data_IF_250506977619
#
_entry.id   IF_250506977619
#
_cell.length_a   1.000
_cell.length_b   1.000
_cell.length_c   1.000
_cell.angle_alpha   90.00
_cell.angle_beta   90.00
_cell.angle_gamma   90.00
#
_symmetry.space_group_name_H-M   'P 1'
#
loop_
_entity.id
_entity.type
_entity.pdbx_description
1 polymer ?
#
# COMPACT_ATOMS: atom_id res chain seq x y z
N UNK A 1 -35.28 -16.82 17.82
CA UNK A 1 -34.81 -15.78 16.24
C UNK A 1 -34.41 -17.38 15.07
N UNK A 2 -35.14 -17.74 13.74
CA UNK A 2 -34.57 -18.61 12.78
C UNK A 2 -33.23 -17.70 12.28
N UNK A 3 -32.31 -18.57 12.12
CA UNK A 3 -30.89 -18.14 11.41
C UNK A 3 -30.78 -17.25 10.51
N UNK A 4 -30.16 -16.30 9.93
CA UNK A 4 -30.66 -15.68 8.84
C UNK A 4 -29.69 -16.25 7.74
N UNK A 5 -30.78 -16.54 6.37
CA UNK A 5 -29.67 -16.80 5.45
C UNK A 5 -28.44 -16.41 4.78
N UNK A 6 -27.77 -16.88 4.51
CA UNK A 6 -26.38 -16.21 3.57
C UNK A 6 -26.49 -15.29 2.38
N UNK A 7 -26.47 -14.29 2.61
CA UNK A 7 -26.88 -13.43 1.37
C UNK A 7 -25.80 -13.99 0.10
N UNK A 8 -26.37 -14.40 -0.60
CA UNK A 8 -25.20 -15.13 -1.98
C UNK A 8 -24.75 -13.96 -2.40
N UNK A 9 -23.68 -14.15 -3.00
CA UNK A 9 -22.93 -13.28 -4.09
C UNK A 9 -23.46 -12.00 -4.32
N UNK A 10 -23.76 -10.55 -3.86
CA UNK A 10 -23.08 -9.52 -4.73
C UNK A 10 -21.84 -9.42 -5.82
N UNK A 11 -22.26 -9.91 -6.98
CA UNK A 11 -21.66 -9.61 -8.09
C UNK A 11 -21.08 -8.16 -8.35
N UNK A 12 -20.15 -7.83 -8.25
CA UNK A 12 -19.32 -6.32 -8.08
C UNK A 12 -20.05 -5.78 -9.16
N UNK A 13 -21.48 -4.72 -9.05
CA UNK A 13 -21.63 -3.66 -10.34
C UNK A 13 -20.57 -3.32 -10.34
N UNK A 14 -20.19 -3.49 -12.30
CA UNK A 14 -19.35 -2.74 -12.94
C UNK A 14 -19.31 -1.42 -12.77
N UNK A 15 -18.37 -0.67 -12.07
CA UNK A 15 -18.72 0.52 -12.38
C UNK A 15 -18.86 1.08 -13.73
N UNK A 16 -20.37 1.85 -13.97
CA UNK A 16 -20.37 2.58 -15.47
C UNK A 16 -19.45 3.47 -15.35
N UNK A 17 -18.40 3.64 -16.10
CA UNK A 17 -17.48 4.89 -15.96
C UNK A 17 -17.08 5.54 -17.37
N UNK A 18 -17.82 6.57 -17.53
CA UNK A 18 -17.63 7.57 -18.73
C UNK A 18 -16.04 8.39 -19.08
N UNK A 19 -15.64 8.31 -19.61
CA UNK A 19 -14.43 9.58 -20.30
C UNK A 19 -14.53 9.85 -21.08
N UNK A 20 -13.55 10.61 -21.80
CA UNK A 20 -13.39 11.65 -22.69
C UNK A 20 -13.66 10.63 -23.97
N UNK A 21 -14.93 10.65 -24.51
CA UNK A 21 -14.44 9.75 -25.94
C UNK A 21 -13.50 9.92 -26.62
N UNK A 22 -13.07 8.92 -27.19
CA UNK A 22 -12.04 8.89 -28.68
C UNK A 22 -13.28 9.45 -29.80
N UNK A 23 -12.59 10.99 -30.11
CA UNK A 23 -13.45 11.60 -30.91
C UNK A 23 -12.42 11.33 -32.42
N UNK A 24 -13.91 10.69 -33.49
CA UNK A 24 -13.13 10.64 -34.64
C UNK A 24 -13.25 12.04 -35.59
N UNK A 25 -11.70 12.24 -36.15
CA UNK A 25 -10.93 13.16 -37.08
C UNK A 25 -10.26 12.49 -37.33
N UNK A 26 -9.84 13.51 -38.68
CA UNK A 26 -8.56 13.00 -39.35
C UNK A 26 -6.83 13.14 -38.74
N UNK A 27 -7.63 13.99 -37.31
CA UNK A 27 -5.86 14.28 -36.55
C UNK A 27 -5.70 12.99 -36.32
N UNK A 28 -6.49 11.68 -35.96
CA UNK A 28 -6.35 10.44 -35.38
C UNK A 28 -5.51 9.73 -36.07
N UNK A 29 -5.86 9.67 -37.25
CA UNK A 29 -4.80 8.86 -38.38
C UNK A 29 -3.58 9.47 -37.78
N UNK A 30 -2.49 8.24 -37.43
CA UNK A 30 -0.94 8.56 -37.52
C UNK A 30 -1.04 8.83 -35.72
N UNK A 31 -1.94 8.82 -34.83
CA UNK A 31 -1.94 9.07 -33.98
C UNK A 31 -2.17 7.97 -32.54
N UNK A 32 -1.42 7.98 -31.54
CA UNK A 32 -1.98 6.44 -31.13
C UNK A 32 -3.03 6.82 -29.90
N UNK A 33 -3.64 5.67 -29.68
CA UNK A 33 -5.00 5.48 -28.55
C UNK A 33 -4.74 3.79 -28.35
N UNK A 34 -5.31 3.95 -27.05
CA UNK A 34 -5.04 2.33 -25.99
C UNK A 34 -6.79 1.79 -26.43
N UNK A 35 -6.00 0.66 -26.78
CA UNK A 35 -7.22 -0.34 -26.95
C UNK A 35 -7.43 -1.33 -25.52
N UNK A 36 -8.76 -1.73 -25.51
CA UNK A 36 -9.20 -2.77 -24.15
C UNK A 36 -8.87 -3.60 -24.76
N UNK A 37 -7.70 -4.62 -23.77
CA UNK A 37 -7.97 -5.94 -24.58
C UNK A 37 -7.78 -6.73 -23.10
N UNK A 38 -8.77 -6.97 -22.74
CA UNK A 38 -9.33 -7.39 -20.92
C UNK A 38 -8.66 -9.12 -21.00
N UNK A 39 -8.07 -9.78 -21.83
CA UNK A 39 -8.08 -11.23 -22.07
C UNK A 39 -6.34 -10.89 -21.77
N UNK A 40 -5.43 -10.00 -21.81
CA UNK A 40 -4.28 -9.32 -21.48
C UNK A 40 -4.03 -9.18 -19.72
N UNK A 41 -3.10 -9.38 -19.30
CA UNK A 41 -2.70 -9.09 -18.02
C UNK A 41 -2.48 -7.65 -18.13
N UNK A 42 -2.03 -7.16 -18.82
CA UNK A 42 -1.50 -5.48 -18.99
C UNK A 42 -3.32 -4.88 -19.23
N UNK A 43 -4.12 -5.66 -19.57
CA UNK A 43 -5.52 -4.82 -19.69
C UNK A 43 -5.54 -3.67 -21.50
N UNK A 44 -4.47 -3.25 -21.60
CA UNK A 44 -4.61 -1.94 -22.37
C UNK A 44 -3.35 -2.19 -23.23
N UNK A 45 -3.62 -1.94 -24.45
CA UNK A 45 -2.42 -2.32 -25.60
C UNK A 45 -2.19 -0.38 -26.80
N UNK A 46 -1.31 -0.15 -26.21
CA UNK A 46 -1.13 1.02 -27.25
C UNK A 46 -1.23 0.84 -28.79
N UNK A 47 -1.65 1.43 -29.62
CA UNK A 47 -1.63 1.44 -30.56
C UNK A 47 -1.67 2.61 -31.78
N UNK A 48 -1.28 2.52 -32.95
CA UNK A 48 -1.36 3.41 -33.81
C UNK A 48 -2.27 3.64 -35.00
N UNK A 49 -3.58 4.22 -35.32
CA UNK A 49 -4.33 4.86 -35.65
C UNK A 49 -3.72 4.65 -37.53
N UNK A 50 -4.31 3.86 -38.21
CA UNK A 50 -3.79 4.09 -39.63
C UNK A 50 -5.03 4.34 -40.60
N UNK A 51 -6.70 4.12 -40.35
CA UNK A 51 -7.53 4.32 -40.72
C UNK A 51 -8.37 4.25 -39.83
N UNK A 52 -9.80 5.38 -40.60
CA UNK A 52 -11.05 5.36 -39.49
C UNK A 52 -11.94 5.22 -40.83
N UNK A 53 -12.98 4.16 -40.57
CA UNK A 53 -14.58 3.27 -41.40
C UNK A 53 -15.76 3.26 -40.63
N UNK A 54 -16.24 4.71 -40.70
CA UNK A 54 -17.38 4.72 -39.55
C UNK A 54 -16.87 4.76 -38.42
N UNK A 55 -17.50 3.98 -37.61
CA UNK A 55 -17.29 3.81 -36.18
C UNK A 55 -15.86 3.26 -35.72
N UNK A 56 -15.71 2.04 -36.81
CA UNK A 56 -14.28 1.28 -36.43
C UNK A 56 -13.12 2.24 -36.75
N UNK A 57 -12.39 1.55 -36.06
CA UNK A 57 -10.63 2.03 -36.24
C UNK A 57 -9.62 0.82 -37.17
N UNK A 58 -8.89 1.18 -38.03
CA UNK A 58 -7.96 0.08 -38.47
C UNK A 58 -6.14 0.77 -37.43
N UNK A 59 -5.79 -0.29 -37.19
CA UNK A 59 -5.00 0.19 -35.63
C UNK A 59 -3.86 -0.94 -36.22
N UNK A 60 -2.44 -0.62 -35.79
CA UNK A 60 -1.19 -0.68 -35.82
C UNK A 60 -0.99 -1.15 -34.39
N UNK A 61 -0.76 -2.29 -33.74
CA UNK A 61 -0.30 -2.81 -32.92
C UNK A 61 1.09 -3.75 -33.01
N UNK A 62 1.83 -2.93 -32.55
CA UNK A 62 2.92 -3.90 -32.72
C UNK A 62 3.78 -4.47 -34.21
N UNK A 63 3.11 -3.88 -35.79
CA UNK A 63 3.08 -4.06 -36.75
C UNK A 63 1.94 -5.26 -36.93
N UNK A 64 1.27 -5.42 -36.40
CA UNK A 64 0.25 -6.11 -36.96
C UNK A 64 -1.25 -5.11 -37.08
N UNK A 65 -1.85 -5.45 -38.15
CA UNK A 65 -3.01 -4.60 -38.38
C UNK A 65 -4.03 -5.56 -38.11
N UNK A 66 -5.06 -4.61 -36.91
CA UNK A 66 -6.60 -5.04 -36.46
C UNK A 66 -7.60 -3.94 -36.33
N UNK A 67 -8.45 -4.47 -36.75
CA UNK A 67 -9.81 -3.49 -36.60
C UNK A 67 -10.63 -3.58 -35.11
N UNK A 68 -10.49 -2.44 -35.00
CA UNK A 68 -11.59 -2.24 -33.49
C UNK A 68 -12.47 -1.49 -33.52
N UNK A 69 -13.84 -1.29 -32.59
CA UNK A 69 -14.33 -0.10 -32.66
C UNK A 69 -14.29 0.75 -31.68
N UNK A 70 -14.16 2.35 -32.08
CA UNK A 70 -13.81 3.52 -31.26
C UNK A 70 -14.32 3.46 -29.71
N UNK A 71 -15.30 2.82 -29.60
CA UNK A 71 -16.30 2.41 -27.96
C UNK A 71 -15.27 1.37 -27.36
N UNK A 72 -14.24 1.10 -27.90
CA UNK A 72 -13.43 0.28 -26.98
C UNK A 72 -11.51 0.35 -27.11
N UNK A 73 -12.03 1.71 -27.82
CA UNK A 73 -10.32 3.13 -27.66
C UNK A 73 -10.90 3.80 -26.36
N UNK A 74 -9.38 4.06 -26.02
CA UNK A 74 -9.14 4.96 -24.90
C UNK A 74 -7.98 6.56 -25.72
N UNK A 75 -8.07 7.68 -25.36
CA UNK A 75 -7.38 8.38 -25.47
C UNK A 75 -6.17 8.31 -25.22
N UNK A 76 -4.90 8.62 -26.27
CA UNK A 76 -3.27 8.57 -25.55
C UNK A 76 -2.51 9.82 -25.53
N UNK A 77 -1.99 10.13 -24.78
CA UNK A 77 -1.85 11.32 -24.52
C UNK A 77 -0.05 11.51 -25.48
N UNK A 78 -0.05 12.39 -26.29
CA UNK A 78 0.96 12.33 -27.35
C UNK A 78 2.18 13.46 -26.83
N UNK A 79 3.54 12.90 -27.01
CA UNK A 79 4.37 14.18 -27.09
C UNK A 79 4.78 14.14 -25.18
N UNK A 80 4.15 13.20 -24.51
CA UNK A 80 4.50 13.26 -23.11
C UNK A 80 5.51 12.24 -22.72
N UNK A 81 6.35 12.47 -22.49
CA UNK A 81 7.34 11.56 -22.02
C UNK A 81 6.68 11.21 -20.53
N UNK A 82 6.12 9.48 -20.84
CA UNK A 82 5.27 8.81 -19.37
C UNK A 82 6.65 9.28 -18.16
N UNK A 83 7.73 8.84 -18.15
CA UNK A 83 8.70 8.91 -17.05
C UNK A 83 8.34 10.45 -16.16
N UNK A 84 8.64 11.47 -17.10
CA UNK A 84 8.94 12.67 -16.45
C UNK A 84 7.39 13.15 -15.85
N UNK A 85 6.15 12.50 -15.60
CA UNK A 85 4.67 12.68 -15.66
C UNK A 85 5.13 12.62 -14.03
N UNK A 86 4.94 13.35 -13.07
CA UNK A 86 4.88 13.18 -11.61
C UNK A 86 3.79 13.28 -10.71
N UNK A 87 2.58 13.62 -11.68
CA UNK A 87 1.25 14.08 -11.26
C UNK A 87 0.45 13.32 -12.14
N UNK A 88 -0.58 12.68 -12.01
CA UNK A 88 -1.24 11.70 -12.98
C UNK A 88 -2.44 12.90 -13.10
N UNK A 89 -2.76 13.64 -12.21
CA UNK A 89 -4.06 15.15 -12.39
C UNK A 89 -3.85 16.06 -13.53
N UNK A 90 -2.54 15.72 -13.68
CA UNK A 90 -2.17 16.92 -15.06
C UNK A 90 -2.03 16.45 -16.25
N UNK A 91 -1.91 15.31 -16.46
CA UNK A 91 -2.31 14.37 -17.97
C UNK A 91 -3.69 15.33 -18.13
N UNK A 92 -3.24 15.56 -19.89
CA UNK A 92 -4.16 15.67 -20.33
C UNK A 92 -5.78 15.03 -20.47
N UNK A 93 -5.13 13.56 -21.24
CA UNK A 93 -6.24 12.38 -20.92
C UNK A 93 -5.61 11.54 -19.48
N UNK A 94 -6.41 12.16 -18.75
CA UNK A 94 -6.81 11.01 -17.59
C UNK A 94 -7.21 9.90 -17.19
N UNK A 95 -7.43 9.35 -18.33
CA UNK A 95 -7.82 7.57 -18.69
C UNK A 95 -7.26 6.56 -17.92
N UNK A 96 -7.42 5.62 -17.47
CA UNK A 96 -6.71 4.32 -16.59
C UNK A 96 -5.31 3.87 -17.57
N UNK A 97 -6.08 3.69 -18.60
CA UNK A 97 -4.62 3.71 -19.85
C UNK A 97 -3.17 4.61 -19.73
N UNK A 98 -3.43 5.95 -19.88
CA UNK A 98 -2.85 6.97 -19.68
C UNK A 98 -2.12 6.43 -17.93
N UNK A 99 -2.80 6.69 -17.10
CA UNK A 99 -2.56 6.24 -15.81
C UNK A 99 -1.69 5.25 -15.50
N UNK A 100 -1.87 4.08 -15.58
CA UNK A 100 -1.24 3.13 -15.65
C UNK A 100 -0.06 2.49 -16.89
N UNK A 101 0.29 3.45 -17.83
CA UNK A 101 1.75 3.72 -18.52
C UNK A 101 2.49 4.36 -18.03
N UNK A 102 1.61 5.45 -17.47
CA UNK A 102 2.52 6.46 -16.15
C UNK A 102 3.11 5.60 -15.53
N UNK A 103 2.13 5.21 -14.68
CA UNK A 103 2.71 4.12 -13.09
C UNK A 103 3.93 2.96 -13.89
N UNK A 104 3.59 2.57 -14.93
CA UNK A 104 4.35 0.93 -15.35
C UNK A 104 5.85 1.92 -15.55
N UNK A 105 5.56 2.66 -16.35
CA UNK A 105 7.16 3.69 -17.19
C UNK A 105 7.74 4.21 -15.89
N UNK A 106 7.12 4.56 -14.86
CA UNK A 106 8.39 4.99 -13.52
C UNK A 106 8.42 3.93 -12.86
N UNK A 107 7.78 3.21 -12.52
CA UNK A 107 8.16 1.59 -11.93
C UNK A 107 9.46 0.89 -12.24
N UNK A 108 9.30 0.89 -13.58
CA UNK A 108 10.40 0.05 -13.99
C UNK A 108 11.61 0.89 -14.21
N UNK A 109 11.50 2.10 -13.54
CA UNK A 109 12.40 3.21 -13.39
C UNK A 109 13.04 3.51 -11.84
N UNK A 110 12.52 2.55 -10.86
CA UNK A 110 12.63 2.38 -9.95
C UNK A 110 11.86 4.35 -9.08
N UNK A 111 11.11 4.45 -10.15
CA UNK A 111 10.49 5.44 -9.68
C UNK A 111 8.88 5.24 -8.96
N UNK A 112 9.31 4.70 -7.52
CA UNK A 112 7.91 4.20 -7.41
C UNK A 112 6.84 5.21 -6.58
N UNK A 113 6.93 6.64 -6.73
CA UNK A 113 5.91 7.46 -6.33
C UNK A 113 5.22 8.10 -7.01
N UNK A 114 4.56 8.55 -7.16
CA UNK A 114 3.29 9.01 -8.33
C UNK A 114 2.31 9.69 -7.69
N UNK A 115 2.14 11.28 -7.79
CA UNK A 115 0.88 11.65 -7.15
C UNK A 115 -0.18 11.78 -8.10
N UNK A 116 -1.58 11.64 -7.56
CA UNK A 116 -2.61 12.13 -8.21
C UNK A 116 -3.44 12.82 -7.70
N UNK A 117 -3.05 14.05 -7.95
CA UNK A 117 -3.55 15.27 -7.13
C UNK A 117 -3.37 15.64 -5.85
N UNK A 118 -4.46 15.09 -4.68
CA UNK A 118 -3.86 15.52 -3.43
C UNK A 118 -3.78 13.80 -2.71
N UNK A 119 -3.11 12.73 -3.68
CA UNK A 119 -2.90 11.61 -3.21
C UNK A 119 -1.19 11.37 -3.33
N UNK A 120 -0.57 10.80 -2.77
CA UNK A 120 0.35 9.76 -3.30
C UNK A 120 0.05 8.01 -3.11
N UNK A 121 0.03 8.14 -4.56
CA UNK A 121 0.52 6.63 -5.06
C UNK A 121 1.91 5.98 -4.76
N UNK A 122 1.71 5.26 -4.23
CA UNK A 122 2.99 4.09 -3.75
C UNK A 122 2.79 2.62 -4.19
N UNK A 123 3.73 2.15 -5.32
CA UNK A 123 4.28 1.10 -5.63
C UNK A 123 5.04 0.26 -4.89
N UNK A 124 4.68 -0.84 -4.29
CA UNK A 124 5.53 -2.12 -3.78
C UNK A 124 6.58 -2.25 -4.99
N UNK A 125 8.20 -2.00 -4.38
CA UNK A 125 9.32 -2.34 -5.30
C UNK A 125 9.71 -4.15 -5.12
N UNK A 126 9.13 -4.38 -4.15
CA UNK A 126 10.12 -5.36 -3.92
C UNK A 126 11.61 -5.62 -3.49
N UNK A 127 12.50 -4.91 -3.52
CA UNK A 127 13.46 -4.81 -3.72
C UNK A 127 14.58 -3.47 -2.94
N UNK A 128 15.17 -3.07 -2.21
CA UNK A 128 16.02 -1.72 -1.75
C UNK A 128 16.35 -1.30 -3.05
N UNK A 129 15.86 0.42 -3.13
CA UNK A 129 16.38 1.24 -4.11
C UNK A 129 16.84 2.12 -3.39
N UNK A 130 18.64 1.99 -3.94
CA UNK A 130 19.79 3.03 -3.17
C UNK A 130 19.11 4.54 -3.18
N UNK A 131 19.71 5.12 -2.09
CA UNK A 131 19.68 6.46 -1.97
C UNK A 131 18.09 7.15 -1.87
N UNK A 132 17.13 6.20 -1.64
CA UNK A 132 16.11 6.52 -1.58
C UNK A 132 15.31 6.97 -0.18
N UNK A 133 15.80 6.80 0.32
CA UNK A 133 15.39 6.91 2.34
C UNK A 133 17.04 7.43 3.30
N UNK A 134 17.61 7.23 2.44
CA UNK A 134 18.79 8.20 2.94
C UNK A 134 18.83 9.28 3.87
N UNK A 135 19.56 9.99 4.76
CA UNK A 135 19.33 11.06 5.49
C UNK A 135 19.61 12.66 4.46
N UNK A 136 20.32 12.47 3.27
CA UNK A 136 20.39 13.48 2.70
C UNK A 136 18.84 13.36 1.65
N UNK A 137 18.16 12.57 1.44
CA UNK A 137 16.91 12.65 0.63
C UNK A 137 15.98 13.80 1.79
N UNK A 138 15.95 13.08 2.72
CA UNK A 138 15.16 13.47 4.53
C UNK A 138 15.54 15.09 4.05
N UNK A 139 16.95 15.45 4.43
CA UNK A 139 16.95 17.09 4.26
C UNK A 139 16.46 17.54 3.42
N UNK A 140 16.61 17.14 1.91
CA UNK A 140 15.91 17.39 0.92
C UNK A 140 14.48 17.42 0.34
N UNK A 141 13.64 16.86 1.24
CA UNK A 141 12.36 16.99 1.29
C UNK A 141 11.83 18.22 3.10
N UNK A 142 12.63 18.33 3.93
CA UNK A 142 12.67 19.46 4.99
C UNK A 142 12.50 20.92 4.21
N UNK A 143 13.48 20.69 2.89
CA UNK A 143 13.08 22.00 2.31
C UNK A 143 12.42 22.33 1.30
N UNK A 144 11.50 21.40 1.10
CA UNK A 144 10.32 21.63 -0.28
C UNK A 144 9.95 22.75 0.55
N UNK A 145 9.20 23.25 -0.89
CA UNK A 145 7.92 24.35 -0.87
C UNK A 145 6.26 23.61 -1.12
N UNK A 146 5.87 23.41 0.06
CA UNK A 146 4.50 22.92 -0.03
C UNK A 146 3.18 24.02 0.11
N UNK A 147 3.67 25.55 -0.52
CA UNK A 147 3.07 26.10 0.33
C UNK A 147 1.81 26.00 -0.83
N UNK A 148 1.60 25.26 -1.64
CA UNK A 148 0.73 24.87 -3.06
C UNK A 148 0.07 23.12 -2.66
N UNK A 149 0.41 22.71 -1.82
CA UNK A 149 0.05 21.87 -1.41
C UNK A 149 1.39 20.67 -1.88
N UNK A 150 1.32 19.29 -2.44
CA UNK A 150 2.38 18.61 -2.50
C UNK A 150 3.44 19.26 -3.85
N UNK A 151 4.70 19.01 -2.98
CA UNK A 151 6.05 20.14 -3.34
C UNK A 151 6.06 19.71 -5.27
N UNK A 152 6.94 20.57 -5.78
CA UNK A 152 6.49 20.52 -7.48
C UNK A 152 8.53 20.82 -7.57
N UNK A 153 8.92 20.86 -6.85
CA UNK A 153 10.60 21.37 -6.98
C UNK A 153 10.74 20.07 -6.12
N UNK A 154 10.52 19.03 -5.69
CA UNK A 154 11.16 17.76 -5.41
C UNK A 154 10.33 16.52 -5.76
N UNK A 155 10.66 15.23 -6.69
CA UNK A 155 10.06 14.18 -6.98
C UNK A 155 8.58 13.80 -6.04
N UNK A 156 8.04 13.12 -6.26
CA UNK A 156 6.99 12.36 -5.39
C UNK A 156 7.45 11.58 -5.04
N UNK A 157 6.96 11.52 -3.42
CA UNK A 157 8.05 10.84 -2.18
C UNK A 157 7.16 11.23 -0.91
N UNK A 158 7.26 9.62 0.17
CA UNK A 158 6.76 9.69 1.31
C UNK A 158 6.54 10.64 2.43
N UNK A 159 8.32 11.03 1.97
CA UNK A 159 8.39 12.71 3.00
C UNK A 159 8.00 13.82 1.94
N UNK A 160 7.25 14.10 0.74
CA UNK A 160 6.55 15.09 0.46
C UNK A 160 5.46 14.99 1.24
N UNK A 161 4.90 14.23 1.52
CA UNK A 161 3.52 13.95 2.25
C UNK A 161 3.24 14.23 3.95
N UNK A 162 5.17 13.62 4.28
CA UNK A 162 5.18 14.05 5.55
C UNK A 162 5.56 15.84 5.73
N UNK A 163 6.24 16.26 4.87
CA UNK A 163 6.64 17.73 5.07
C UNK A 163 5.22 18.79 4.89
N UNK A 164 4.62 18.20 3.55
CA UNK A 164 3.05 18.70 3.52
C UNK A 164 2.32 19.31 5.18
N UNK A 165 2.65 17.70 5.28
CA UNK A 165 1.75 17.55 6.84
C UNK A 165 2.18 18.18 7.85
N UNK A 166 3.49 18.43 8.19
CA UNK A 166 4.13 19.54 9.02
C UNK A 166 4.14 20.80 9.05
N UNK A 167 4.08 21.18 7.47
CA UNK A 167 4.06 22.66 7.26
C UNK A 167 2.34 22.97 7.47
N UNK A 168 1.37 22.11 7.37
CA UNK A 168 0.11 22.09 7.80
C UNK A 168 -0.28 22.51 8.89
N UNK A 169 0.24 21.24 9.87
CA UNK A 169 0.04 21.50 11.24
C UNK A 169 1.28 22.70 11.95
N UNK A 170 1.97 23.63 11.38
CA UNK A 170 2.39 24.99 12.07
C UNK A 170 1.89 25.71 10.97
N UNK A 171 1.00 25.85 10.17
CA UNK A 171 0.58 27.17 9.21
C UNK A 171 -0.71 27.53 10.02
N UNK A 172 -1.43 26.39 10.07
CA UNK A 172 -3.04 26.13 10.70
C UNK A 172 -3.09 25.85 11.85
N UNK A 173 -1.97 25.30 12.22
CA UNK A 173 -2.35 24.62 14.37
C UNK A 173 -3.65 23.85 14.28
N UNK A 174 -3.63 22.86 13.27
CA UNK A 174 -4.77 21.78 13.54
C UNK A 174 -3.90 20.84 13.18
N UNK A 175 -4.72 19.79 13.73
CA UNK A 175 -4.28 17.79 13.76
C UNK A 175 -4.31 17.84 13.02
N UNK A 176 -2.74 16.76 12.20
CA UNK A 176 -3.08 16.30 10.67
C UNK A 176 -2.96 14.82 10.68
N UNK A 177 -3.35 14.28 9.69
CA UNK A 177 -3.64 13.08 9.14
C UNK A 177 -2.98 12.27 7.92
N UNK A 178 -1.81 11.36 8.20
CA UNK A 178 -1.94 10.83 7.53
C UNK A 178 -2.21 8.94 7.18
N UNK A 179 -3.11 9.07 5.96
CA UNK A 179 -3.55 7.68 5.94
C UNK A 179 -3.54 7.24 5.15
N UNK A 180 -2.82 5.23 5.03
CA UNK A 180 -1.67 4.79 4.71
C UNK A 180 -2.46 3.57 4.05
N UNK A 181 -3.28 3.65 3.24
CA UNK A 181 -3.88 2.76 2.67
C UNK A 181 -3.62 1.58 1.25
N UNK A 182 -4.47 0.38 1.12
CA UNK A 182 -3.84 -0.21 -0.08
C UNK A 182 -4.08 -2.16 0.44
N UNK A 183 -4.06 -2.56 -0.26
CA UNK A 183 -4.07 -4.81 -0.30
C UNK A 183 -2.81 -4.83 0.52
N UNK A 184 -3.30 -6.38 0.89
CA UNK A 184 -2.12 -7.13 1.96
C UNK A 184 -1.21 -6.94 1.18
N UNK A 185 0.01 -6.33 1.49
CA UNK A 185 1.77 -6.76 0.66
C UNK A 185 1.93 -5.56 -0.31
N UNK A 186 0.94 -4.82 0.36
CA UNK A 186 0.93 -3.77 -0.63
C UNK A 186 1.97 -2.40 -0.34
N UNK A 187 2.84 -2.35 1.02
CA UNK A 187 3.95 -1.75 1.43
C UNK A 187 3.35 -0.30 2.55
N UNK A 188 2.48 -1.09 2.80
CA UNK A 188 1.64 0.09 4.04
C UNK A 188 2.42 0.62 5.38
N UNK A 189 2.64 -0.85 5.93
CA UNK A 189 3.59 -0.71 7.04
C UNK A 189 4.60 0.17 6.87
N UNK A 190 5.66 -0.55 5.56
CA UNK A 190 6.75 0.49 5.41
C UNK A 190 6.61 1.81 4.93
N UNK A 191 5.65 2.10 4.49
CA UNK A 191 5.14 3.60 4.09
C UNK A 191 4.91 4.39 5.64
N UNK A 192 4.13 3.86 6.63
CA UNK A 192 4.23 4.40 7.91
C UNK A 192 5.31 4.22 8.46
N UNK A 193 6.16 3.59 8.74
CA UNK A 193 7.41 3.76 9.01
C UNK A 193 8.99 4.63 8.59
N UNK A 194 8.69 5.34 7.04
CA UNK A 194 9.21 6.16 6.67
C UNK A 194 9.09 7.36 6.97
N UNK A 195 7.38 7.64 7.05
CA UNK A 195 6.62 9.02 7.40
C UNK A 195 6.59 8.54 8.92
N UNK A 196 6.92 7.80 10.16
CA UNK A 196 7.34 7.89 11.41
C UNK A 196 8.97 8.50 11.23
N UNK A 197 9.89 7.90 10.68
CA UNK A 197 11.13 8.22 10.83
C UNK A 197 11.51 9.64 9.94
N UNK A 198 10.64 10.25 9.22
CA UNK A 198 10.17 11.72 8.74
C UNK A 198 10.09 12.23 10.12
N UNK A 199 8.90 12.05 10.48
CA UNK A 199 8.55 12.91 12.07
C UNK A 199 9.63 12.99 13.08
N UNK A 200 10.22 11.74 13.69
CA UNK A 200 11.16 11.79 14.38
C UNK A 200 12.11 12.71 14.04
N UNK A 201 12.72 12.94 12.80
CA UNK A 201 13.96 13.59 12.26
C UNK A 201 13.49 15.07 12.63
N UNK A 202 14.21 15.96 13.75
CA UNK A 202 14.24 17.42 14.00
C UNK A 202 15.66 18.16 13.04
N UNK A 203 15.11 19.13 12.59
CA UNK A 203 16.13 19.85 11.97
C UNK A 203 16.79 20.62 13.12
N UNK A 204 16.73 20.59 14.21
CA UNK A 204 17.92 20.50 14.80
C UNK A 204 18.47 19.65 15.19
N UNK A 205 18.47 18.25 15.17
CA UNK A 205 19.21 17.28 15.57
C UNK A 205 18.60 15.78 15.68
N UNK A 206 19.23 15.01 16.69
CA UNK A 206 18.13 13.62 16.59
C UNK A 206 17.46 13.45 17.86
N UNK A 207 16.64 14.43 18.41
CA UNK A 207 15.34 14.93 19.64
C UNK A 207 14.38 13.45 19.37
N UNK A 208 14.34 12.42 19.44
CA UNK A 208 13.23 11.38 19.26
C UNK A 208 13.39 9.67 18.81
N UNK A 209 15.03 9.43 18.75
CA UNK A 209 14.96 8.30 18.15
C UNK A 209 14.79 6.94 18.97
N UNK A 210 14.60 7.35 20.89
CA UNK A 210 14.12 6.59 21.19
C UNK A 210 12.66 5.93 21.50
N UNK A 211 12.10 6.71 21.10
CA UNK A 211 10.10 7.00 20.93
C UNK A 211 9.96 6.77 19.90
N UNK A 212 10.44 6.74 18.63
CA UNK A 212 10.58 6.01 17.17
C UNK A 212 10.93 4.71 17.62
N UNK A 213 11.90 4.16 17.85
CA UNK A 213 12.08 2.93 18.38
C UNK A 213 11.25 2.16 18.92
N UNK A 214 10.35 2.90 20.15
CA UNK A 214 9.30 2.34 20.76
C UNK A 214 7.91 2.01 20.10
N UNK A 215 8.04 3.08 19.24
CA UNK A 215 6.52 3.14 18.00
C UNK A 215 6.75 1.90 16.79
N UNK A 216 7.68 1.88 16.96
CA UNK A 216 8.28 1.09 15.63
C UNK A 216 8.71 -0.15 16.08
N UNK A 217 9.51 -0.39 17.28
CA UNK A 217 9.90 -1.42 17.80
C UNK A 217 8.74 -2.40 18.48
N UNK A 218 7.38 -2.16 18.55
CA UNK A 218 6.07 -2.66 19.23
C UNK A 218 6.07 -3.71 17.90
N UNK A 219 6.06 -3.58 16.76
CA UNK A 219 5.65 -3.98 15.64
C UNK A 219 5.69 -6.18 15.78
N UNK A 220 6.93 -6.57 16.24
CA UNK A 220 7.15 -7.90 16.50
C UNK A 220 5.53 -8.23 17.65
N UNK A 221 5.62 -7.88 18.50
CA UNK A 221 4.78 -7.62 19.81
C UNK A 221 3.17 -7.78 19.12
N UNK A 222 3.24 -6.34 18.12
CA UNK A 222 1.85 -6.46 17.71
C UNK A 222 1.14 -7.28 16.46
N UNK A 223 2.37 -7.35 15.81
CA UNK A 223 1.88 -8.68 14.78
C UNK A 223 1.80 -10.34 15.38
N UNK A 224 2.49 -10.49 16.79
CA UNK A 224 2.51 -11.79 17.36
C UNK A 224 0.69 -11.92 17.80
N UNK A 225 0.38 -10.71 18.81
CA UNK A 225 -0.85 -10.58 19.47
C UNK A 225 -2.33 -10.12 18.06
N UNK A 226 -1.82 -9.65 17.09
CA UNK A 226 -2.71 -9.46 16.10
C UNK A 226 -2.78 -9.71 14.62
N UNK A 227 -1.43 -10.40 14.27
CA UNK A 227 -1.41 -11.12 13.09
C UNK A 227 -1.99 -12.36 13.05
N UNK A 228 -2.38 -12.78 11.92
CA UNK A 228 -2.80 -14.58 11.53
C UNK A 228 -2.46 -15.01 10.20
N UNK A 229 -2.24 -16.44 10.05
CA UNK A 229 -2.07 -16.68 8.48
C UNK A 229 -3.99 -16.62 8.16
N UNK A 230 -3.63 -16.40 6.84
CA UNK A 230 -5.13 -16.34 6.17
C UNK A 230 -4.72 -17.45 4.76
N UNK A 231 -5.40 -17.25 4.37
CA UNK A 231 -5.45 -18.06 2.61
C UNK A 231 -4.87 -17.37 2.16
N UNK A 232 -4.61 -16.05 1.97
CA UNK A 232 -4.29 -14.86 1.06
C UNK A 232 -2.66 -14.21 1.29
N UNK A 233 -2.71 -14.37 2.84
CA UNK A 233 -1.25 -14.09 3.71
C UNK A 233 -1.16 -14.49 4.66
N UNK A 234 0.06 -14.85 5.02
CA UNK A 234 0.96 -15.70 5.88
C UNK A 234 0.89 -15.08 7.13
N UNK A 235 1.06 -13.24 6.69
CA UNK A 235 0.86 -12.62 7.97
C UNK A 235 -0.35 -11.57 8.08
N UNK A 236 -1.31 -11.69 8.12
CA UNK A 236 -2.56 -10.81 7.82
C UNK A 236 -2.61 -9.72 9.19
N UNK A 237 -2.73 -9.07 9.49
CA UNK A 237 -3.10 -7.89 10.34
C UNK A 237 -4.60 -8.02 10.27
N UNK A 238 -5.66 -8.07 11.28
CA UNK A 238 -6.33 -8.60 12.17
C UNK A 238 -7.30 -7.38 12.75
N UNK A 239 -6.37 -5.87 12.89
CA UNK A 239 -6.68 -5.22 13.56
C UNK A 239 -6.32 -3.84 13.05
N UNK A 240 -7.11 -2.64 13.17
CA UNK A 240 -6.76 -1.18 12.78
C UNK A 240 -5.50 -1.03 13.59
N UNK A 241 -4.43 -0.10 13.26
CA UNK A 241 -3.63 0.35 14.10
C UNK A 241 -3.98 2.26 13.92
N UNK A 242 -4.17 2.32 14.77
CA UNK A 242 -3.97 4.47 14.67
C UNK A 242 -2.69 4.50 15.70
N UNK A 243 -1.69 5.45 15.14
CA UNK A 243 -0.90 6.22 15.80
C UNK A 243 -1.02 7.99 16.10
N UNK A 244 -1.52 8.21 17.01
CA UNK A 244 -1.32 9.55 17.09
C UNK A 244 0.24 9.95 17.85
N UNK A 245 0.53 11.28 17.45
CA UNK A 245 2.45 11.51 17.39
C UNK A 245 1.97 13.49 18.18
N UNK A 246 2.73 13.33 19.20
CA UNK A 246 2.98 14.52 19.26
C UNK A 246 4.25 15.14 19.05
N UNK A 247 4.59 16.08 18.09
CA UNK A 247 5.31 16.24 16.95
C UNK A 247 5.92 17.36 17.16
N UNK A 248 7.16 17.93 17.26
CA UNK A 248 7.24 19.37 17.48
C UNK A 248 7.06 20.39 15.94
N UNK A 249 6.81 21.74 16.33
CA UNK A 249 6.94 22.50 14.84
C UNK A 249 8.03 22.53 13.92
N UNK A 250 9.36 22.46 14.52
CA UNK A 250 10.45 22.01 13.91
C UNK A 250 10.82 20.57 13.67
N UNK A 251 9.91 19.26 13.47
CA UNK A 251 10.33 17.99 13.67
C UNK A 251 11.10 17.58 14.95
N UNK A 252 10.37 16.25 14.71
CA UNK A 252 11.25 15.39 16.56
C UNK A 252 9.94 14.77 17.11
N UNK A 253 9.80 13.78 17.58
CA UNK A 253 8.29 13.30 18.53
C UNK A 253 8.31 13.41 19.82
N UNK A 254 8.01 14.08 20.69
CA UNK A 254 8.00 14.53 22.33
C UNK A 254 6.94 13.21 22.64
N UNK A 255 6.46 12.67 22.28
CA UNK A 255 5.18 11.26 22.33
C UNK A 255 4.30 11.09 21.45
N UNK A 256 3.51 10.21 22.21
CA UNK A 256 2.43 9.44 21.25
C UNK A 256 1.70 8.41 21.68
N UNK A 257 0.29 7.82 20.72
CA UNK A 257 -0.69 7.03 21.79
C UNK A 257 -0.58 5.90 20.51
N UNK A 258 -0.51 5.05 20.44
CA UNK A 258 -0.97 3.75 19.80
C UNK A 258 -2.21 3.29 20.38
N UNK A 259 -3.33 3.38 19.37
CA UNK A 259 -4.70 2.79 19.67
C UNK A 259 -4.75 1.85 18.23
N UNK A 260 -5.47 0.79 18.83
CA UNK A 260 -5.46 -0.05 18.14
C UNK A 260 -7.25 -0.52 18.28
N UNK A 261 -8.13 -0.65 17.35
CA UNK A 261 -9.31 -0.86 16.62
C UNK A 261 -9.70 -2.10 16.19
N UNK A 262 -10.70 -2.62 16.29
CA UNK A 262 -11.50 -3.89 15.36
C UNK A 262 -10.89 -4.86 15.40
N UNK A 263 -9.68 -5.25 16.67
CA UNK A 263 -9.40 -6.76 16.66
C UNK A 263 -10.33 -7.97 16.11
N UNK A 264 -9.92 -8.80 15.29
CA UNK A 264 -10.80 -9.59 14.70
C UNK A 264 -10.97 -11.01 15.95
N UNK A 265 -12.00 -10.46 16.70
CA UNK A 265 -11.94 -11.34 18.30
C UNK A 265 -12.61 -12.74 17.16
N UNK A 266 -14.06 -13.14 16.42
CA UNK A 266 -13.94 -14.50 15.88
C UNK A 266 -12.97 -15.40 15.98
N UNK A 267 -11.59 -14.69 14.90
CA UNK A 267 -10.50 -15.64 14.68
C UNK A 267 -10.01 -16.13 16.47
N UNK A 268 -10.44 -15.73 17.54
CA UNK A 268 -9.91 -16.55 18.34
C UNK A 268 -10.69 -17.99 18.73
N UNK A 269 -11.78 -18.03 18.28
CA UNK A 269 -13.00 -19.36 18.69
C UNK A 269 -12.86 -20.11 17.10
N UNK A 270 -12.75 -19.91 16.06
CA UNK A 270 -13.01 -19.89 14.63
C UNK A 270 -11.98 -19.57 13.67
N UNK A 271 -11.55 -20.43 12.89
CA UNK A 271 -10.38 -20.30 11.35
C UNK A 271 -11.19 -21.36 10.66
N UNK A 272 -10.98 -20.42 9.10
CA UNK A 272 -11.26 -21.14 8.25
C UNK A 272 -10.37 -22.28 7.87
N UNK A 273 -10.68 -23.22 7.10
CA UNK A 273 -9.69 -24.45 6.79
C UNK A 273 -8.70 -23.72 6.30
N UNK A 274 -6.98 -24.41 6.42
CA UNK A 274 -6.35 -23.85 6.41
C UNK A 274 -5.74 -22.95 6.47
N UNK A 275 -6.79 -21.89 7.98
CA UNK A 275 -6.26 -20.83 8.82
C UNK A 275 -5.35 -21.29 9.75
N UNK A 276 -4.35 -20.05 10.88
CA UNK A 276 -4.54 -20.09 11.78
C UNK A 276 -5.08 -18.59 12.48
N UNK A 277 -5.23 -19.01 13.95
CA UNK A 277 -5.08 -18.03 14.72
C UNK A 277 -3.90 -17.14 14.76
N UNK A 278 -4.54 -16.34 16.04
CA UNK A 278 -2.97 -15.05 16.10
C UNK A 278 -1.70 -15.91 16.26
N UNK A 279 -1.19 -15.75 15.39
CA UNK A 279 0.56 -16.15 15.70
C UNK A 279 0.94 -16.38 17.02
N UNK A 280 0.88 -15.63 18.39
CA UNK A 280 1.38 -15.49 19.54
C UNK A 280 0.71 -16.64 20.28
N UNK A 281 -0.07 -17.90 19.85
CA UNK A 281 -0.27 -18.87 20.46
C UNK A 281 -0.03 -19.66 20.19
N UNK A 282 0.46 -20.14 18.89
CA UNK A 282 1.24 -20.91 18.47
C UNK A 282 3.12 -20.53 18.63
N UNK A 283 3.37 -19.27 18.77
CA UNK A 283 4.76 -18.97 19.33
C UNK A 283 4.88 -19.26 20.40
N UNK A 284 3.82 -19.10 21.75
CA UNK A 284 4.49 -19.62 23.23
C UNK A 284 4.24 -20.92 23.14
N UNK A 285 3.18 -21.39 22.20
CA UNK A 285 3.45 -23.24 22.31
C UNK A 285 5.06 -23.91 22.01
N UNK A 286 5.30 -23.28 20.75
CA UNK A 286 6.63 -23.94 20.96
C UNK A 286 7.77 -23.13 21.22
N UNK A 287 8.07 -21.85 21.21
CA UNK A 287 9.26 -21.19 21.90
C UNK A 287 8.70 -21.45 23.34
N UNK A 288 8.00 -21.42 24.51
CA UNK A 288 8.12 -21.07 25.97
C UNK A 288 9.01 -22.16 26.32
N UNK A 289 10.04 -22.64 27.71
CA UNK A 289 10.77 -23.20 28.32
C UNK A 289 9.99 -24.37 28.69
N UNK A 290 10.43 -25.48 28.51
CA UNK A 290 9.67 -26.44 29.55
C UNK A 290 9.23 -26.79 30.71
N UNK A 291 10.13 -25.69 31.48
CA UNK A 291 9.59 -25.47 32.97
C UNK A 291 8.31 -24.19 33.31
N UNK A 292 8.75 -23.59 32.09
CA UNK A 292 7.32 -22.19 31.55
C UNK A 292 5.99 -22.96 31.03
N UNK A 293 6.64 -23.82 30.31
CA UNK A 293 4.94 -24.83 30.05
C UNK A 293 4.03 -25.14 30.85
N UNK A 294 5.07 -25.97 31.83
CA UNK A 294 4.76 -26.96 32.63
C UNK A 294 4.23 -25.83 33.87
N UNK A 295 4.26 -24.68 34.06
CA UNK A 295 3.68 -23.64 35.07
C UNK A 295 2.76 -23.19 34.18
N UNK A 296 2.28 -23.24 33.30
CA UNK A 296 1.31 -22.40 32.34
C UNK A 296 0.19 -23.26 31.94
N UNK A 297 0.12 -24.56 32.59
CA UNK A 297 0.05 -25.77 31.83
C UNK A 297 -0.29 -25.95 30.58
N UNK A 298 0.91 -25.59 29.76
CA UNK A 298 0.07 -25.55 28.57
C UNK A 298 0.61 -26.74 27.84
N UNK A 299 -0.42 -26.48 27.07
CA UNK A 299 -0.51 -28.25 25.93
C UNK A 299 -0.01 -27.87 24.51
N UNK A 300 -0.03 -29.16 23.87
CA UNK A 300 0.12 -28.45 21.90
C UNK A 300 -1.56 -28.27 21.38
N UNK A 301 -0.80 -27.11 20.54
CA UNK A 301 -2.11 -26.75 19.18
C UNK A 301 -3.13 -27.91 19.22
N UNK A 302 -2.99 -28.68 18.69
CA UNK A 302 -4.00 -29.92 18.50
C UNK A 302 -5.22 -30.07 19.53
N UNK A 303 -4.60 -29.78 20.85
CA UNK A 303 -5.29 -30.11 22.39
C UNK A 303 -6.15 -28.99 22.40
N UNK A 304 -6.04 -28.05 21.98
CA UNK A 304 -6.84 -26.85 22.22
C UNK A 304 -7.87 -26.47 21.45
N UNK A 305 -9.42 -26.62 21.69
CA UNK A 305 -10.46 -26.36 20.87
C UNK A 305 -10.51 -25.25 19.64
N UNK A 306 -9.95 -24.36 20.69
CA UNK A 306 -9.94 -22.96 19.95
C UNK A 306 -8.86 -22.79 18.67
N UNK A 307 -8.00 -23.97 18.50
CA UNK A 307 -7.00 -23.78 17.55
C UNK A 307 -6.81 -24.98 16.83
N UNK A 308 -7.77 -26.26 16.88
CA UNK A 308 -7.86 -27.33 16.20
C UNK A 308 -8.78 -27.12 15.27
N UNK A 309 -9.68 -25.91 14.66
CA UNK A 309 -10.71 -25.99 13.64
C UNK A 309 -9.96 -26.47 12.43
N UNK A 310 -9.09 -25.51 12.04
CA UNK A 310 -8.48 -25.48 10.70
C UNK A 310 -7.42 -26.74 10.24
N UNK A 311 -6.84 -27.43 11.34
CA UNK A 311 -5.95 -28.51 11.08
C UNK A 311 -5.02 -27.70 10.46
N UNK A 312 -4.53 -26.13 10.41
CA UNK A 312 -3.59 -25.36 10.07
C UNK A 312 -2.60 -25.12 11.58
N UNK A 313 -1.38 -25.76 11.66
CA UNK A 313 -0.31 -25.45 12.96
C UNK A 313 1.03 -25.11 12.30
N UNK A 314 1.40 -25.20 11.25
CA UNK A 314 2.67 -24.95 10.75
C UNK A 314 2.33 -23.77 9.12
N UNK A 315 3.29 -23.30 9.12
CA UNK A 315 3.24 -22.28 8.12
C UNK A 315 4.99 -21.97 7.37
N UNK A 316 4.81 -22.45 6.75
CA UNK A 316 6.26 -22.75 5.94
C UNK A 316 7.00 -21.32 5.62
N UNK A 317 6.36 -20.26 5.82
CA UNK A 317 7.40 -18.48 5.75
C UNK A 317 7.42 -18.14 7.04
N UNK A 318 6.91 -18.81 8.22
CA UNK A 318 7.23 -18.24 9.85
C UNK A 318 7.37 -19.26 10.49
N UNK A 319 9.09 -18.67 11.23
CA UNK A 319 9.23 -19.47 12.30
C UNK A 319 8.91 -19.00 13.70
N UNK A 320 8.05 -19.62 14.19
CA UNK A 320 7.19 -19.34 15.57
C UNK A 320 8.32 -19.39 16.60
N UNK A 321 9.17 -19.99 16.71
CA UNK A 321 10.51 -19.90 17.80
C UNK A 321 11.29 -18.70 17.78
N UNK A 322 11.55 -18.52 16.43
CA UNK A 322 12.63 -17.60 16.23
C UNK A 322 11.84 -16.19 16.83
N UNK A 323 10.48 -15.86 16.16
CA UNK A 323 9.63 -14.38 16.38
C UNK A 323 9.41 -14.80 17.52
N UNK A 324 9.02 -15.46 18.56
CA UNK A 324 8.81 -15.84 20.12
C UNK A 324 9.95 -14.97 20.83
N UNK A 325 11.19 -15.68 20.22
CA UNK A 325 12.49 -14.61 20.98
C UNK A 325 12.25 -13.38 20.66
N UNK A 326 12.22 -13.04 19.84
CA UNK A 326 11.96 -11.25 19.14
C UNK A 326 10.99 -10.41 20.03
N UNK A 327 9.79 -11.54 20.08
CA UNK A 327 8.90 -10.93 21.05
C UNK A 327 9.36 -10.58 22.24
N UNK A 328 10.04 -12.04 23.13
CA UNK A 328 10.58 -11.77 24.39
C UNK A 328 11.06 -10.63 24.13
N UNK A 329 12.43 -10.57 23.47
CA UNK A 329 13.46 -9.36 23.54
C UNK A 329 12.40 -8.26 23.38
N UNK A 330 11.52 -7.79 23.29
CA UNK A 330 10.88 -6.60 22.84
C UNK A 330 9.93 -6.29 24.24
N UNK A 331 9.41 -7.02 25.42
CA UNK A 331 9.12 -6.95 26.15
C UNK A 331 9.84 -6.53 27.37
N UNK A 332 11.32 -6.97 27.28
CA UNK A 332 12.09 -6.26 28.00
C UNK A 332 12.88 -4.86 28.18
#
# INVERSE_FOLDING_TARGET
MPPKKAAEGGGAKKVERKYSAVELGDYLVGSPVFIREPSKEEKYVKAIVKSISGTQLTVDVDGSTKTVEVADCLNANVGIDPVTVVDLAKLPHANEACALEVMRERYVRDQIYTYAGRLLVAMNPFKLIPGLYEPATLTKYQNADTSRGFPTDVPPHTYAVAQTAMDMLKTTKENQSCVVSGESGAGKTETARQLMQYFATSKAGTGGARIQEIILGANPLLEAIGNAKTLRNNNSSRFGRFVSLDVAPTGGIHGGIISNYMLELSRIEFQGQGERSYHIFYQMIKGLQPDEKQKCALKDAPDYEFLNKSGCYEVETVNDLKEFADVRQQLK
#
